data_IF_246241449652
#
_entry.id   IF_246241449652
#
_cell.length_a   1.000
_cell.length_b   1.000
_cell.length_c   1.000
_cell.angle_alpha   90.00
_cell.angle_beta   90.00
_cell.angle_gamma   90.00
#
_symmetry.space_group_name_H-M   'P 1'
#
loop_
_entity.id
_entity.type
_entity.pdbx_description
1 polymer ?
#
# COMPACT_ATOMS: atom_id res chain seq x y z
N UNK A 1 -7.37 -2.01 12.37
CA UNK A 1 -7.89 -2.44 11.18
C UNK A 1 -6.98 -3.39 10.34
N UNK A 2 -5.31 -3.37 10.96
CA UNK A 2 -3.93 -4.06 10.76
C UNK A 2 -4.18 -5.57 11.72
N UNK A 3 -4.92 -5.00 12.72
CA UNK A 3 -4.87 -5.98 13.80
C UNK A 3 -5.53 -7.13 13.38
N UNK A 4 -6.71 -6.69 13.11
CA UNK A 4 -8.07 -7.54 12.13
C UNK A 4 -7.69 -8.38 11.13
N UNK A 5 -6.63 -7.44 10.46
CA UNK A 5 -6.19 -8.65 9.10
C UNK A 5 -5.22 -9.75 9.65
N UNK A 6 -4.10 -9.75 10.53
CA UNK A 6 -3.64 -10.36 11.35
C UNK A 6 -4.61 -11.60 11.85
N UNK A 7 -5.36 -11.40 12.80
CA UNK A 7 -6.12 -12.20 13.23
C UNK A 7 -6.68 -13.06 12.39
N UNK A 8 -7.54 -12.80 11.14
CA UNK A 8 -7.48 -13.29 10.04
C UNK A 8 -7.33 -14.10 9.29
N UNK A 9 -6.06 -13.78 9.04
CA UNK A 9 -4.47 -14.79 8.92
C UNK A 9 -4.71 -15.94 10.15
N UNK A 10 -4.71 -15.88 10.79
CA UNK A 10 -4.81 -17.12 12.17
C UNK A 10 -5.39 -18.14 12.30
N UNK A 11 -6.54 -18.28 11.77
CA UNK A 11 -8.20 -18.43 11.96
C UNK A 11 -8.64 -18.73 13.35
N UNK A 12 -8.08 -17.62 14.39
CA UNK A 12 -8.67 -17.61 15.75
C UNK A 12 -9.61 -16.71 15.60
N UNK A 13 -11.38 -16.89 15.53
CA UNK A 13 -12.11 -16.11 15.71
C UNK A 13 -12.54 -15.80 16.93
N UNK A 14 -11.79 -16.03 18.00
CA UNK A 14 -11.94 -15.57 19.03
C UNK A 14 -11.05 -14.11 19.48
N UNK A 15 -10.01 -14.23 18.88
CA UNK A 15 -9.38 -12.73 19.14
C UNK A 15 -10.02 -11.94 18.68
N UNK A 16 -10.94 -12.00 16.88
CA UNK A 16 -11.66 -11.42 16.29
C UNK A 16 -12.69 -10.60 16.64
N UNK A 17 -13.00 -11.59 18.06
CA UNK A 17 -14.14 -10.80 18.72
C UNK A 17 -13.84 -9.82 19.80
N UNK A 18 -12.70 -9.83 20.30
CA UNK A 18 -12.52 -9.25 21.48
C UNK A 18 -11.71 -7.86 20.90
N UNK A 19 -10.95 -7.23 19.57
CA UNK A 19 -10.92 -6.22 18.69
C UNK A 19 -12.19 -5.50 18.41
N UNK A 20 -13.07 -5.97 18.16
CA UNK A 20 -14.28 -5.34 18.03
C UNK A 20 -14.88 -4.74 19.74
N UNK A 21 -14.87 -5.38 20.22
CA UNK A 21 -15.44 -4.93 21.40
C UNK A 21 -13.95 -4.41 22.77
N UNK A 22 -13.25 -3.92 22.38
CA UNK A 22 -12.34 -3.07 23.35
C UNK A 22 -13.12 -1.94 23.43
N UNK A 23 -13.16 -1.48 24.64
CA UNK A 23 -13.85 0.06 25.06
C UNK A 23 -12.44 0.97 24.11
N UNK A 24 -12.49 1.98 23.75
CA UNK A 24 -12.09 3.21 23.50
C UNK A 24 -11.60 3.86 24.82
N UNK A 25 -10.22 3.13 25.14
CA UNK A 25 -9.72 4.05 26.31
C UNK A 25 -9.13 4.92 25.86
N UNK A 26 -9.41 6.43 25.96
CA UNK A 26 -8.80 7.54 25.97
C UNK A 26 -7.43 7.32 26.50
N UNK A 27 -6.35 6.66 26.06
CA UNK A 27 -5.09 6.86 26.01
C UNK A 27 -4.41 7.67 24.85
N UNK A 28 -3.69 8.78 25.02
CA UNK A 28 -2.94 9.07 24.27
C UNK A 28 -2.41 8.22 23.36
N UNK A 29 -2.66 8.33 21.83
CA UNK A 29 -1.77 7.76 20.93
C UNK A 29 0.05 8.29 21.33
N UNK A 30 0.87 7.11 21.19
CA UNK A 30 2.04 7.23 21.22
C UNK A 30 2.70 7.53 19.84
N UNK A 31 3.84 8.11 19.66
CA UNK A 31 4.36 8.15 17.47
C UNK A 31 4.62 6.53 17.64
N UNK A 32 5.26 6.22 18.51
CA UNK A 32 5.27 4.79 18.02
C UNK A 32 3.87 3.80 17.61
N UNK A 33 3.05 4.03 17.47
CA UNK A 33 1.61 3.73 17.40
C UNK A 33 1.04 4.14 16.37
N UNK A 34 1.57 5.63 15.77
CA UNK A 34 1.78 5.57 14.70
C UNK A 34 2.39 5.16 13.38
N UNK A 35 3.14 4.11 14.18
CA UNK A 35 4.43 3.98 12.65
C UNK A 35 3.41 3.04 11.42
N UNK A 36 4.01 3.22 10.34
CA UNK A 36 3.71 2.69 9.43
C UNK A 36 4.45 0.72 9.91
N UNK A 37 3.90 -0.26 9.29
CA UNK A 37 4.09 -1.38 9.18
C UNK A 37 5.05 -1.85 7.89
N UNK A 38 5.90 -2.50 8.26
CA UNK A 38 6.98 -2.88 6.78
C UNK A 38 6.85 -4.11 6.85
N UNK A 39 6.64 -5.00 5.09
CA UNK A 39 6.71 -5.95 4.98
C UNK A 39 7.32 -6.62 4.03
N UNK A 40 8.51 -7.80 3.95
CA UNK A 40 9.65 -7.55 3.04
C UNK A 40 10.68 -6.59 3.11
N UNK A 41 11.88 -7.32 2.39
CA UNK A 41 13.32 -6.20 2.52
C UNK A 41 13.62 -5.65 1.11
N UNK A 42 12.68 -5.45 -0.10
CA UNK A 42 13.05 -5.66 -1.60
C UNK A 42 13.26 -4.06 -1.54
N UNK A 43 14.21 -4.01 -2.61
CA UNK A 43 14.48 -2.08 -2.96
C UNK A 43 14.12 -2.49 -4.68
N UNK A 44 13.49 -2.89 -5.38
CA UNK A 44 12.92 -2.91 -6.29
C UNK A 44 11.89 -1.58 -6.33
N UNK A 45 10.40 -2.66 -5.43
CA UNK A 45 9.17 -1.24 -5.48
C UNK A 45 9.27 -1.52 -4.04
N UNK A 46 8.61 -0.49 -3.37
CA UNK A 46 7.76 0.26 -2.28
C UNK A 46 6.27 0.06 -2.59
N UNK A 47 5.54 -1.00 -2.13
CA UNK A 47 3.80 -0.53 -2.10
C UNK A 47 2.92 -0.07 -1.56
N UNK A 48 2.88 1.33 -1.26
CA UNK A 48 2.22 1.52 -0.04
C UNK A 48 0.59 1.39 -0.11
N UNK A 49 0.14 0.89 0.99
CA UNK A 49 -1.16 0.82 0.88
C UNK A 49 -1.79 0.81 2.72
N UNK A 50 -3.10 0.21 2.77
CA UNK A 50 -3.61 0.21 4.34
C UNK A 50 -4.87 -0.77 3.55
N UNK A 51 -6.23 -1.29 4.61
CA UNK A 51 -6.89 -1.78 4.53
C UNK A 51 -6.61 -2.90 3.54
N UNK A 52 -7.98 -2.76 2.61
CA UNK A 52 -7.87 -4.43 1.46
C UNK A 52 -7.07 -4.36 0.89
N UNK A 53 -6.56 -2.97 0.29
CA UNK A 53 -5.40 -2.69 -0.44
C UNK A 53 -4.10 -3.56 0.42
N UNK A 54 -3.78 -3.40 1.04
CA UNK A 54 -2.54 -3.91 1.92
C UNK A 54 -2.61 -5.65 1.44
N UNK A 55 -3.77 -5.72 2.12
CA UNK A 55 -3.90 -7.05 2.23
C UNK A 55 -4.06 -7.87 0.21
N UNK A 56 -4.17 -7.02 -0.39
CA UNK A 56 -3.94 -7.37 -1.92
C UNK A 56 -2.80 -7.18 -2.60
N UNK A 57 -2.18 -6.25 -1.77
CA UNK A 57 -0.19 -5.94 -2.36
C UNK A 57 0.16 -7.26 -1.70
N UNK A 58 0.20 -7.69 -0.51
CA UNK A 58 0.91 -8.87 -0.11
C UNK A 58 0.59 -10.44 -0.79
N UNK A 59 -0.46 -10.36 -1.71
CA UNK A 59 -0.57 -11.87 -2.45
C UNK A 59 0.00 -10.92 -3.22
N UNK A 60 -0.05 -10.01 -3.84
CA UNK A 60 0.65 -9.65 -5.23
C UNK A 60 2.27 -9.52 -5.01
N UNK A 61 3.00 -9.18 -3.60
CA UNK A 61 4.15 -9.31 -3.47
C UNK A 61 4.69 -10.64 -4.04
N UNK A 62 3.83 -12.01 -3.60
CA UNK A 62 4.33 -13.76 -3.73
C UNK A 62 4.79 -13.33 -5.57
N UNK A 63 3.74 -13.17 -5.96
CA UNK A 63 3.36 -13.46 -7.46
C UNK A 63 4.78 -12.24 -8.48
N UNK A 64 4.98 -11.19 -7.79
CA UNK A 64 5.71 -10.36 -8.53
C UNK A 64 7.36 -11.07 -7.86
N UNK A 65 7.80 -11.55 -6.57
CA UNK A 65 9.05 -12.33 -6.27
C UNK A 65 9.41 -13.18 -7.62
N UNK A 66 8.14 -14.24 -7.75
CA UNK A 66 8.36 -15.45 -9.42
C UNK A 66 8.71 -14.35 -10.80
N UNK A 67 8.19 -13.13 -11.01
CA UNK A 67 8.67 -12.53 -11.46
C UNK A 67 10.22 -11.52 -11.51
N UNK A 68 10.86 -12.15 -10.10
CA UNK A 68 12.18 -10.95 -10.20
C UNK A 68 11.79 -9.73 -9.63
N UNK A 69 10.93 -9.39 -9.40
CA UNK A 69 10.91 -8.08 -8.55
C UNK A 69 10.56 -8.50 -7.39
N UNK A 70 11.82 -7.69 -6.68
CA UNK A 70 11.75 -7.74 -4.90
C UNK A 70 10.73 -6.47 -4.59
N UNK A 71 9.89 -6.75 -3.85
CA UNK A 71 8.88 -5.70 -2.81
C UNK A 71 9.19 -5.53 -1.69
N UNK A 72 8.83 -4.07 -1.51
CA UNK A 72 8.49 -4.02 0.11
C UNK A 72 7.05 -3.52 0.20
N UNK A 73 6.25 -3.91 0.69
CA UNK A 73 4.81 -3.93 1.35
C UNK A 73 4.85 -2.96 2.65
N UNK A 74 4.31 -1.47 2.74
CA UNK A 74 4.28 -1.16 3.64
C UNK A 74 2.57 -0.87 4.23
N UNK A 75 1.83 -0.99 5.23
CA UNK A 75 0.97 -0.89 5.81
C UNK A 75 1.04 0.60 6.28
N UNK A 76 0.40 1.46 6.08
CA UNK A 76 -0.05 2.83 6.83
C UNK A 76 -0.51 2.56 8.12
N UNK A 77 -1.47 2.25 8.48
CA UNK A 77 -1.82 1.83 9.33
C UNK A 77 -2.80 2.91 10.16
N UNK A 78 -2.91 4.43 9.82
CA UNK A 78 -2.98 5.30 9.86
C UNK A 78 -2.53 6.39 9.46
N UNK A 79 -4.29 6.73 8.86
CA UNK A 79 -4.51 7.92 7.57
C UNK A 79 -4.41 9.21 7.84
N UNK A 80 -4.97 10.05 9.45
CA UNK A 80 -4.97 10.86 9.88
C UNK A 80 -4.54 10.33 11.51
N UNK A 81 -3.35 11.45 12.18
CA UNK A 81 -2.20 11.84 10.87
C UNK A 81 -1.42 10.38 10.03
N UNK A 82 -0.72 10.94 9.25
CA UNK A 82 0.20 10.22 8.31
C UNK A 82 1.47 10.13 9.20
N UNK A 83 2.27 9.06 9.05
CA UNK A 83 3.31 8.49 9.38
C UNK A 83 4.21 8.83 8.51
N UNK A 84 4.63 10.49 8.43
CA UNK A 84 5.00 10.97 6.91
C UNK A 84 6.75 10.86 7.23
N UNK A 85 7.49 10.40 8.23
CA UNK A 85 8.69 9.74 8.22
C UNK A 85 9.02 8.77 7.82
N UNK A 86 8.11 7.80 8.42
CA UNK A 86 8.40 6.45 8.20
C UNK A 86 7.85 6.07 6.38
N UNK A 87 6.48 6.87 6.12
CA UNK A 87 6.99 6.48 4.68
C UNK A 87 7.63 7.13 3.66
N UNK A 88 7.90 8.37 4.07
CA UNK A 88 9.47 8.77 3.41
C UNK A 88 10.62 8.07 3.10
N UNK A 89 10.73 7.21 4.25
CA UNK A 89 11.95 6.47 4.57
C UNK A 89 11.99 5.19 4.11
N UNK A 90 10.32 4.38 3.94
CA UNK A 90 10.38 3.15 3.09
C UNK A 90 10.54 3.74 1.45
N UNK A 91 9.90 4.86 0.56
CA UNK A 91 9.71 5.07 -0.47
C UNK A 91 11.24 5.64 -1.10
N UNK A 92 12.24 5.68 -0.21
CA UNK A 92 13.32 6.41 -0.28
C UNK A 92 14.47 4.96 -0.35
N UNK A 93 14.22 3.97 0.47
CA UNK A 93 14.77 2.70 0.39
C UNK A 93 14.81 2.03 -0.74
N UNK A 94 13.72 2.01 -1.92
CA UNK A 94 13.62 1.60 -3.20
C UNK A 94 13.50 2.59 -4.49
N UNK A 95 13.89 1.91 -5.48
CA UNK A 95 14.05 2.10 -6.49
C UNK A 95 12.65 2.69 -7.32
N UNK A 96 11.84 2.48 -6.72
CA UNK A 96 10.01 3.05 -7.22
C UNK A 96 9.36 2.35 -6.61
N UNK A 97 8.00 3.30 -6.14
CA UNK A 97 6.52 3.64 -5.59
C UNK A 97 5.54 3.50 -5.93
N UNK A 98 4.66 2.26 -5.79
CA UNK A 98 3.19 2.22 -5.99
C UNK A 98 2.58 2.46 -5.02
N UNK A 99 1.39 3.75 -5.32
CA UNK A 99 0.49 3.70 -4.03
C UNK A 99 -0.97 3.08 -4.63
N UNK A 100 -1.17 2.37 -3.56
CA UNK A 100 -2.79 1.53 -3.67
C UNK A 100 -3.52 2.05 -3.00
N UNK A 101 -4.41 2.03 -3.18
CA UNK A 101 -5.68 3.09 -2.49
C UNK A 101 -7.10 3.00 -2.99
N UNK A 102 -7.50 1.87 -2.33
CA UNK A 102 -9.03 1.78 -2.23
C UNK A 102 -10.18 2.74 -2.54
N UNK A 103 -9.81 4.33 -2.30
CA UNK A 103 -10.46 4.86 -2.12
C UNK A 103 -10.61 5.78 -4.25
N UNK A 104 -11.71 5.87 -4.46
CA UNK A 104 -11.56 7.62 -5.87
C UNK A 104 -9.96 8.04 -6.09
N UNK A 105 -9.99 8.13 -7.18
CA UNK A 105 -8.76 8.67 -7.84
C UNK A 105 -8.71 10.23 -7.52
N UNK A 106 -9.87 10.82 -7.09
CA UNK A 106 -9.69 12.30 -6.77
C UNK A 106 -10.09 12.55 -5.16
N UNK A 107 -9.62 13.08 -4.58
CA UNK A 107 -9.77 13.48 -2.98
C UNK A 107 -8.98 12.54 -2.24
N UNK A 108 -8.74 11.48 -2.66
CA UNK A 108 -7.91 10.67 -1.88
C UNK A 108 -6.73 10.70 -1.40
N UNK A 109 -6.64 9.81 0.08
CA UNK A 109 -5.03 9.59 1.00
C UNK A 109 -3.76 9.55 0.10
N UNK A 110 -4.27 8.94 -1.24
CA UNK A 110 -2.96 8.96 -2.11
C UNK A 110 -2.73 10.25 -3.04
N UNK A 111 -3.28 11.21 -3.13
CA UNK A 111 -2.99 13.17 -3.28
C UNK A 111 -2.06 13.33 -2.51
N UNK A 112 -2.27 13.01 -0.99
CA UNK A 112 -1.46 13.59 -0.14
C UNK A 112 -0.14 12.59 -0.21
N UNK A 113 0.17 11.69 -0.07
CA UNK A 113 1.15 10.78 -0.20
C UNK A 113 1.79 11.17 -1.24
N UNK A 114 1.20 11.54 -2.49
CA UNK A 114 1.92 11.38 -3.77
C UNK A 114 2.53 13.04 -3.58
N UNK A 115 2.24 14.16 -2.83
CA UNK A 115 2.58 15.59 -2.16
C UNK A 115 3.70 15.14 -1.32
N UNK A 116 3.55 14.60 -0.28
CA UNK A 116 4.39 14.16 0.80
C UNK A 116 5.47 13.66 -0.30
N UNK A 117 5.78 12.89 -0.93
CA UNK A 117 6.68 12.33 -2.09
C UNK A 117 7.21 13.05 -2.41
N UNK A 118 6.70 13.90 -2.93
CA UNK A 118 7.43 15.02 -4.10
C UNK A 118 7.74 16.01 -3.66
N UNK A 119 7.53 16.53 -2.36
CA UNK A 119 8.16 17.54 -1.68
C UNK A 119 9.18 17.13 -1.19
N UNK A 120 9.56 16.26 -0.57
CA UNK A 120 10.93 15.35 -0.11
C UNK A 120 11.45 15.10 -0.79
N UNK A 121 11.40 15.24 -2.00
CA UNK A 121 12.11 14.83 -3.56
C UNK A 121 12.69 13.35 -3.16
N UNK A 122 11.36 12.56 -3.35
CA UNK A 122 11.76 11.08 -2.61
C UNK A 122 12.27 10.41 -3.72
N UNK A 123 12.16 10.79 -5.04
CA UNK A 123 12.02 10.00 -6.31
C UNK A 123 11.96 10.80 -7.34
N UNK A 124 12.44 9.94 -8.73
CA UNK A 124 12.85 10.76 -9.63
C UNK A 124 10.44 10.96 -10.17
N UNK A 125 9.99 11.53 -10.79
CA UNK A 125 9.09 11.89 -10.88
C UNK A 125 8.36 10.91 -11.53
N UNK A 126 8.72 9.47 -12.40
CA UNK A 126 8.48 8.97 -13.13
C UNK A 126 8.53 7.43 -12.16
N UNK A 127 9.01 7.46 -11.12
CA UNK A 127 9.41 6.35 -10.11
C UNK A 127 7.96 6.15 -8.86
N UNK A 128 7.19 6.82 -8.71
CA UNK A 128 6.32 6.96 -8.36
C UNK A 128 5.06 7.17 -9.00
N UNK A 129 3.81 6.08 -8.89
CA UNK A 129 2.43 5.88 -9.94
C UNK A 129 1.80 5.48 -8.37
N UNK A 130 0.05 5.68 -8.66
CA UNK A 130 -1.12 5.24 -8.18
C UNK A 130 -1.69 4.55 -8.66
N UNK A 131 -2.45 3.58 -7.80
CA UNK A 131 -3.29 3.04 -8.69
C UNK A 131 -4.86 3.19 -7.60
N UNK A 132 -5.96 3.36 -7.86
CA UNK A 132 -6.45 3.83 -7.11
C UNK A 132 -8.19 3.61 -7.61
N UNK A 133 -9.30 2.97 -7.28
CA UNK A 133 -10.53 3.25 -7.72
C UNK A 133 -11.40 4.14 -8.36
N UNK A 134 -11.92 3.85 -9.77
CA UNK A 134 -12.60 4.50 -9.96
C UNK A 134 -13.44 5.95 -9.40
N UNK A 135 -13.87 6.92 -10.24
CA UNK A 135 -14.23 8.56 -9.84
C UNK A 135 -15.65 7.95 -9.79
N UNK A 136 -15.91 7.02 -8.73
CA UNK A 136 -17.73 6.69 -8.74
C UNK A 136 -18.01 6.32 -7.46
N UNK A 137 -19.14 5.84 -7.56
CA UNK A 137 -19.56 4.93 -5.80
C UNK A 137 -18.97 3.29 -5.93
N UNK A 138 -18.68 3.11 -4.74
CA UNK A 138 -18.61 1.74 -4.81
C UNK A 138 -19.77 1.26 -5.20
N UNK A 139 -20.36 0.09 -5.63
CA UNK A 139 -21.14 -0.80 -6.03
C UNK A 139 -21.57 -1.97 -4.73
N UNK A 140 -22.67 -2.16 -4.24
CA UNK A 140 -22.76 -3.58 -3.64
C UNK A 140 -22.40 -4.74 -4.59
N UNK A 141 -22.18 -5.81 -3.83
CA UNK A 141 -22.03 -6.74 -4.32
C UNK A 141 -20.37 -6.97 -5.12
N UNK A 142 -20.62 -8.10 -5.66
CA UNK A 142 -19.97 -8.87 -6.90
C UNK A 142 -19.56 -7.20 -7.94
N UNK A 143 -20.55 -6.11 -8.16
CA UNK A 143 -20.47 -4.75 -9.46
C UNK A 143 -18.99 -4.30 -8.28
N UNK A 144 -19.28 -4.23 -7.25
CA UNK A 144 -17.34 -3.31 -6.79
C UNK A 144 -16.33 -3.83 -7.17
N UNK A 145 -16.33 -5.39 -7.29
CA UNK A 145 -15.25 -6.03 -8.17
C UNK A 145 -14.16 -5.27 -9.79
N UNK A 146 -15.56 -4.11 -10.00
CA UNK A 146 -15.20 -3.28 -11.68
C UNK A 146 -15.02 -1.94 -11.42
N UNK A 147 -14.65 -2.04 -9.91
CA UNK A 147 -14.58 -0.78 -9.59
C UNK A 147 -13.12 -0.18 -8.82
N UNK A 148 -12.89 -1.54 -7.89
CA UNK A 148 -11.74 -1.36 -6.69
C UNK A 148 -10.61 -1.89 -7.63
N UNK A 149 -9.45 -1.21 -7.21
CA UNK A 149 -8.25 -1.92 -7.66
C UNK A 149 -8.21 -3.42 -7.04
N UNK A 150 -8.28 -4.52 -8.17
CA UNK A 150 -7.54 -5.81 -7.90
C UNK A 150 -6.15 -6.42 -7.71
N UNK A 151 -5.79 -7.74 -6.99
CA UNK A 151 -4.55 -8.31 -6.74
C UNK A 151 -4.00 -8.17 -8.63
N UNK A 152 -4.25 -8.74 -9.54
CA UNK A 152 -3.93 -8.35 -10.81
C UNK A 152 -3.78 -6.93 -11.35
N UNK A 153 -4.51 -6.44 -11.18
CA UNK A 153 -3.86 -4.83 -11.66
C UNK A 153 -2.78 -4.53 -10.67
N UNK A 154 -2.93 -4.38 -9.47
CA UNK A 154 -1.56 -5.01 -8.20
C UNK A 154 -0.19 -4.93 -9.08
N UNK A 155 -0.10 -6.63 -9.64
CA UNK A 155 0.62 -6.85 -10.62
C UNK A 155 0.98 -6.49 -11.73
N UNK A 156 -0.11 -5.84 -12.94
CA UNK A 156 0.41 -5.65 -13.45
C UNK A 156 0.69 -4.25 -13.41
N UNK A 157 0.34 -3.40 -12.97
CA UNK A 157 1.17 -1.97 -12.94
C UNK A 157 2.54 -2.31 -12.53
N UNK A 158 2.54 -3.27 -11.38
CA UNK A 158 4.07 -3.38 -10.74
C UNK A 158 4.92 -4.06 -11.75
N UNK A 159 4.55 -4.91 -12.36
CA UNK A 159 5.78 -5.49 -13.37
C UNK A 159 5.47 -4.36 -14.62
N UNK A 160 4.76 -3.62 -14.97
CA UNK A 160 5.33 -2.73 -16.20
C UNK A 160 5.92 -1.59 -15.49
N UNK A 161 5.86 -1.17 -14.38
CA UNK A 161 6.85 -0.09 -13.87
C UNK A 161 8.51 -0.72 -13.51
N UNK A 162 8.19 -1.71 -13.15
CA UNK A 162 9.59 -2.45 -13.16
C UNK A 162 10.47 -2.54 -13.81
N UNK A 163 9.98 -3.39 -15.09
CA UNK A 163 9.99 -4.10 -16.18
C UNK A 163 10.66 -3.36 -17.69
N UNK A 164 9.45 -2.47 -18.00
CA UNK A 164 9.88 -1.32 -19.07
C UNK A 164 11.36 -1.02 -19.01
N UNK A 165 11.68 -0.22 -17.74
CA UNK A 165 13.44 0.41 -17.71
C UNK A 165 14.62 -0.67 -18.69
N UNK A 166 14.28 -1.70 -18.25
CA UNK A 166 15.38 -3.06 -18.70
C UNK A 166 15.80 -2.82 -20.17
N UNK A 167 14.38 -2.82 -20.90
CA UNK A 167 14.87 -2.29 -22.27
C UNK A 167 15.92 -0.73 -22.67
N UNK A 168 15.48 -0.02 -21.85
CA UNK A 168 16.85 1.51 -22.13
C UNK A 168 17.86 1.39 -21.87
N UNK A 169 18.41 0.58 -21.14
CA UNK A 169 19.63 0.11 -20.27
C UNK A 169 20.56 -0.97 -21.04
N UNK A 170 20.10 -1.19 -21.98
CA UNK A 170 20.37 -2.55 -22.70
C UNK A 170 20.91 -2.25 -24.07
N UNK A 171 20.24 -0.44 -24.91
CA UNK A 171 20.99 0.08 -25.77
C UNK A 171 21.79 0.67 -25.78
N UNK A 172 22.75 0.83 -24.92
CA UNK A 172 23.81 2.07 -24.33
C UNK A 172 24.91 1.29 -24.61
#
# INVERSE_FOLDING_TARGET
>A
YAAAIEDANTNNTKEKTLLVNRPVENTPVEASDLAVAVHGSGTDLCILSYGNGYYLSRQAEKELAEKGIECRVVDLRWLAPLDESGIIEQAQACKKVLIVDECRKTGSISEAIMTLLYENATNSANAVQRLCAHDSFIPLGSAAYHVLPSKEDIVNIASEMCLTNTKAESKA
#
